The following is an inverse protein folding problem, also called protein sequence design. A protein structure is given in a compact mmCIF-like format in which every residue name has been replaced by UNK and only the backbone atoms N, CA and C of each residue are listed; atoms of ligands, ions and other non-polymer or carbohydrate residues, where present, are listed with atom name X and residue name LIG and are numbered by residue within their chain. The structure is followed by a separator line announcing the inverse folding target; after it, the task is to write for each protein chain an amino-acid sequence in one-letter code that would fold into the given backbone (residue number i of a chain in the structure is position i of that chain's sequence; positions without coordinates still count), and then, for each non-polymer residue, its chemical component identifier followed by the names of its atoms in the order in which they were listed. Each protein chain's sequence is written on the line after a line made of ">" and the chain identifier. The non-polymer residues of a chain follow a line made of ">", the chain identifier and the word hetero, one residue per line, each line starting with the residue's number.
data_IF_037791630996
#
_entry.id   IF_037791630996
#
_cell.length_a   1.000
_cell.length_b   1.000
_cell.length_c   1.000
_cell.angle_alpha   90.00
_cell.angle_beta   90.00
_cell.angle_gamma   90.00
#
_symmetry.space_group_name_H-M   'P 1'
#
loop_
_entity.id
_entity.type
_entity.pdbx_description
1 polymer ?
#
# COMPACT_ATOMS: atom_id res chain seq x y z
N UNK A 1 -4.77 -19.44 18.89
CA UNK A 1 -5.04 -17.95 19.76
C UNK A 1 -5.87 -18.61 21.19
N UNK A 2 -6.60 -17.52 21.42
CA UNK A 2 -6.82 -17.64 23.37
C UNK A 2 -8.33 -17.58 22.48
N UNK A 3 -9.17 -18.85 23.01
CA UNK A 3 -10.26 -19.17 22.87
C UNK A 3 -11.02 -18.19 23.02
N UNK A 4 -10.98 -17.00 23.93
CA UNK A 4 -12.20 -15.84 23.79
C UNK A 4 -11.84 -14.60 22.78
N UNK A 5 -10.45 -14.70 22.60
CA UNK A 5 -10.42 -13.93 21.06
C UNK A 5 -10.50 -14.39 20.12
N UNK A 6 -10.90 -15.62 19.61
CA UNK A 6 -11.29 -16.29 18.41
C UNK A 6 -12.83 -16.49 18.70
N UNK A 7 -13.37 -16.17 19.66
CA UNK A 7 -14.70 -16.06 19.33
C UNK A 7 -15.19 -14.67 19.59
N UNK A 8 -14.20 -13.46 20.07
CA UNK A 8 -14.22 -12.26 19.66
C UNK A 8 -14.49 -11.86 17.71
N UNK A 9 -13.41 -12.43 17.31
CA UNK A 9 -13.14 -12.18 16.14
C UNK A 9 -14.12 -12.58 15.28
N UNK A 10 -14.61 -14.45 15.44
CA UNK A 10 -15.41 -14.95 14.78
C UNK A 10 -16.52 -13.85 15.01
N UNK A 11 -17.22 -13.46 16.31
CA UNK A 11 -18.40 -12.78 15.72
C UNK A 11 -18.37 -11.23 15.53
N UNK A 12 -17.13 -10.79 15.61
CA UNK A 12 -17.17 -9.64 14.45
C UNK A 12 -16.99 -9.78 13.11
N UNK A 13 -16.45 -11.03 12.78
CA UNK A 13 -16.34 -11.69 10.92
C UNK A 13 -17.67 -12.11 10.86
N UNK A 14 -18.68 -12.11 11.24
CA UNK A 14 -19.84 -12.83 11.35
C UNK A 14 -21.20 -11.68 11.02
N UNK A 15 -20.83 -10.83 11.78
CA UNK A 15 -21.60 -9.13 12.02
C UNK A 15 -20.87 -8.41 10.56
N UNK A 16 -19.58 -8.44 10.21
CA UNK A 16 -19.30 -7.84 8.96
C UNK A 16 -19.75 -8.05 7.61
N UNK A 17 -19.88 -10.10 7.59
CA UNK A 17 -20.59 -11.02 6.23
C UNK A 17 -21.59 -11.09 5.98
N UNK A 18 -22.53 -11.29 7.20
CA UNK A 18 -24.13 -10.90 7.29
C UNK A 18 -24.66 -9.98 7.44
N UNK A 19 -23.63 -8.57 7.37
CA UNK A 19 -24.43 -7.08 7.15
C UNK A 19 -24.93 -6.94 6.63
N UNK A 20 -25.15 -5.51 6.42
CA UNK A 20 -25.92 -4.87 5.13
C UNK A 20 -24.32 -4.74 4.34
N UNK A 21 -24.78 -5.75 3.09
CA UNK A 21 -23.88 -5.27 2.00
C UNK A 21 -24.79 -4.08 0.72
N UNK A 22 -23.98 -2.92 0.71
CA UNK A 22 -24.22 -1.58 0.05
C UNK A 22 -23.57 -2.04 -1.55
N UNK A 23 -24.72 -2.41 -2.73
CA UNK A 23 -23.84 -2.12 -3.94
C UNK A 23 -23.25 -0.44 -4.02
N UNK A 24 -22.31 -1.32 -4.91
CA UNK A 24 -21.09 0.30 -5.24
C UNK A 24 -22.18 1.75 -5.78
N UNK A 25 -21.96 2.84 -5.72
CA UNK A 25 -22.37 3.80 -6.31
C UNK A 25 -21.17 4.89 -6.14
N UNK A 26 -21.02 5.89 -7.27
CA UNK A 26 -20.33 7.07 -7.46
C UNK A 26 -20.97 8.23 -7.28
N UNK A 27 -21.87 8.31 -6.09
CA UNK A 27 -22.26 9.46 -5.08
C UNK A 27 -21.98 9.43 -4.00
N UNK A 28 -22.48 11.10 -3.62
CA UNK A 28 -22.27 11.40 -2.24
C UNK A 28 -22.92 11.16 -1.00
N UNK A 29 -24.32 10.60 -1.47
CA UNK A 29 -24.84 10.06 -1.04
C UNK A 29 -24.72 8.41 -0.28
N UNK A 30 -24.54 7.84 -1.54
CA UNK A 30 -23.26 6.33 -0.84
C UNK A 30 -22.56 6.47 -0.11
N UNK A 31 -21.70 7.65 -0.21
CA UNK A 31 -20.52 7.82 0.98
C UNK A 31 -21.38 8.00 2.50
N UNK A 32 -22.12 9.06 2.41
CA UNK A 32 -22.60 9.48 3.91
C UNK A 32 -23.94 8.56 3.88
N UNK A 33 -23.54 6.92 3.35
CA UNK A 33 -24.48 5.73 3.90
C UNK A 33 -23.57 5.40 4.86
N UNK A 34 -22.35 5.58 5.04
CA UNK A 34 -21.40 5.06 5.79
C UNK A 34 -20.83 5.49 7.13
N UNK A 35 -20.67 4.80 8.16
CA UNK A 35 -20.09 6.03 9.36
C UNK A 35 -18.74 6.13 9.16
N UNK A 36 -18.63 7.27 10.17
CA UNK A 36 -17.16 8.04 10.61
C UNK A 36 -16.30 7.41 11.44
N UNK A 37 -16.83 6.15 12.29
CA UNK A 37 -16.05 5.59 12.90
C UNK A 37 -14.96 4.92 12.09
N UNK A 38 -13.71 4.53 12.91
CA UNK A 38 -12.74 3.42 12.89
C UNK A 38 -13.59 1.93 12.90
N UNK A 39 -13.20 1.43 11.80
CA UNK A 39 -13.85 -0.10 11.08
C UNK A 39 -12.96 -1.00 10.28
N UNK A 40 -13.64 -1.86 10.11
CA UNK A 40 -13.05 -2.91 9.14
C UNK A 40 -14.20 -3.41 7.90
N UNK A 41 -13.96 -3.25 6.47
CA UNK A 41 -14.70 -2.84 5.63
C UNK A 41 -14.42 -4.00 4.83
N UNK A 42 -15.24 -4.82 3.75
CA UNK A 42 -14.85 -6.08 2.89
C UNK A 42 -15.77 -5.54 1.77
N UNK A 43 -14.90 -6.10 0.78
CA UNK A 43 -15.56 -5.74 -0.74
C UNK A 43 -15.91 -7.31 -1.49
N UNK A 44 -17.05 -7.15 -1.71
CA UNK A 44 -17.70 -8.24 -3.21
C UNK A 44 -17.33 -7.83 -4.75
N UNK A 45 -16.88 -8.42 -5.24
CA UNK A 45 -17.00 -8.66 -6.76
C UNK A 45 -17.74 -10.27 -7.12
N UNK A 46 -19.08 -9.67 -7.61
CA UNK A 46 -20.28 -10.64 -7.64
C UNK A 46 -20.13 -11.52 -7.25
N UNK A 47 -20.71 -11.27 -5.43
CA UNK A 47 -20.75 -11.80 -4.38
C UNK A 47 -19.85 -12.43 -3.77
N UNK A 48 -18.07 -12.46 -4.46
CA UNK A 48 -17.40 -13.05 -3.74
C UNK A 48 -16.30 -11.55 -3.40
N UNK A 49 -15.80 -12.04 -1.64
CA UNK A 49 -14.79 -11.37 -1.10
C UNK A 49 -13.82 -11.46 -2.13
N UNK A 50 -13.69 -10.02 -2.61
CA UNK A 50 -12.27 -9.47 -3.27
C UNK A 50 -11.05 -9.09 -2.29
N UNK A 51 -11.46 -7.73 -1.53
CA UNK A 51 -10.50 -6.82 -0.90
C UNK A 51 -11.55 -6.64 0.98
N UNK A 52 -10.71 -6.42 1.88
CA UNK A 52 -10.44 -6.08 3.11
C UNK A 52 -9.97 -5.15 3.77
N UNK A 53 -10.08 -4.14 4.24
CA UNK A 53 -9.31 -3.44 5.54
C UNK A 53 -9.93 -3.08 6.49
N UNK A 54 -8.28 -3.08 7.09
CA UNK A 54 -8.83 -1.88 8.38
C UNK A 54 -8.60 -0.45 8.05
N UNK A 55 -9.17 0.58 8.94
CA UNK A 55 -9.58 2.12 8.66
C UNK A 55 -9.63 2.31 9.95
N UNK A 56 -8.90 4.12 10.12
CA UNK A 56 -9.36 5.24 11.10
C UNK A 56 -10.47 5.90 10.78
N UNK A 57 -11.62 5.38 9.40
CA UNK A 57 -12.98 6.51 9.05
C UNK A 57 -13.31 5.44 8.36
N UNK A 58 -14.09 4.78 8.42
CA UNK A 58 -15.12 4.03 7.29
C UNK A 58 -15.57 5.10 6.12
N UNK A 59 -16.35 6.10 6.34
CA UNK A 59 -16.16 6.81 5.24
C UNK A 59 -15.70 8.18 4.46
N UNK A 60 -14.58 8.04 5.00
CA UNK A 60 -13.39 8.25 4.03
C UNK A 60 -12.44 7.17 3.39
N UNK A 61 -13.01 6.33 3.90
CA UNK A 61 -12.27 5.29 2.73
C UNK A 61 -13.23 4.66 1.75
N UNK A 62 -14.70 4.95 2.23
CA UNK A 62 -15.21 5.08 0.64
C UNK A 62 -15.33 6.41 -0.37
N UNK A 63 -15.13 7.70 0.62
CA UNK A 63 -14.88 8.41 -0.27
C UNK A 63 -13.70 8.16 -0.94
N UNK A 64 -12.46 7.81 -0.86
CA UNK A 64 -11.28 7.05 -1.65
C UNK A 64 -11.69 6.35 -2.66
N UNK A 65 -12.10 4.98 -2.50
CA UNK A 65 -12.68 4.53 -3.57
C UNK A 65 -13.55 5.59 -4.37
N UNK A 66 -14.06 6.53 -4.55
CA UNK A 66 -14.83 6.80 -5.71
C UNK A 66 -13.55 7.63 -6.46
N UNK A 67 -11.89 8.04 -6.32
CA UNK A 67 -10.57 8.06 -7.29
C UNK A 67 -9.82 7.20 -7.51
N UNK A 68 -9.26 6.46 -8.07
CA UNK A 68 -8.30 5.80 -8.32
C UNK A 68 -6.98 6.43 -7.95
N UNK A 69 -7.23 8.26 -8.06
CA UNK A 69 -5.53 8.50 -7.47
C UNK A 69 -5.41 8.08 -5.89
N UNK A 70 -6.51 8.11 -4.84
CA UNK A 70 -6.56 8.05 -3.45
C UNK A 70 -6.99 6.26 -3.06
N UNK A 71 -7.29 5.79 -3.78
CA UNK A 71 -7.42 4.16 -3.28
C UNK A 71 -6.42 3.38 -4.21
N UNK A 72 -5.47 2.11 -3.07
CA UNK A 72 -4.72 1.30 -3.98
C UNK A 72 -5.16 0.42 -4.66
N UNK A 73 -6.84 -0.37 -4.12
CA UNK A 73 -7.52 -1.43 -4.85
C UNK A 73 -7.63 -0.62 -6.07
N UNK A 74 -8.50 0.15 -6.59
CA UNK A 74 -8.51 0.79 -7.32
C UNK A 74 -8.07 0.66 -8.54
N UNK A 75 -6.55 1.48 -8.35
CA UNK A 75 -5.17 1.22 -9.05
C UNK A 75 -5.05 -0.74 -9.79
N UNK A 76 -4.97 -1.51 -8.51
CA UNK A 76 -4.95 -2.67 -8.40
C UNK A 76 -5.82 -3.05 -10.04
N UNK A 77 -6.87 -3.16 -9.56
CA UNK A 77 -8.12 -3.62 -10.15
C UNK A 77 -7.41 -3.20 -11.73
N UNK A 78 -7.92 -1.73 -11.88
CA UNK A 78 -7.36 -0.92 -12.99
C UNK A 78 -6.21 -2.10 -14.13
N UNK A 79 -5.16 -1.99 -12.97
CA UNK A 79 -4.21 -2.57 -13.67
C UNK A 79 -4.22 -4.09 -13.87
N UNK A 80 -5.01 -5.37 -13.70
CA UNK A 80 -5.36 -6.07 -13.54
C UNK A 80 -6.07 -6.18 -15.00
N UNK A 81 -7.10 -5.41 -15.36
CA UNK A 81 -8.09 -5.18 -15.99
C UNK A 81 -7.44 -5.22 -17.25
N UNK A 82 -6.78 -3.85 -17.18
CA UNK A 82 -6.61 -2.65 -18.44
C UNK A 82 -4.95 -3.06 -19.21
N UNK A 83 -3.92 -3.45 -18.36
CA UNK A 83 -2.59 -3.33 -18.61
C UNK A 83 -1.92 -3.89 -20.05
N UNK A 84 -2.69 -5.48 -20.51
CA UNK A 84 -2.63 -5.49 -21.93
C UNK A 84 -3.28 -4.96 -22.97
N UNK A 85 -4.02 -3.22 -22.63
CA UNK A 85 -5.16 -2.90 -23.92
C UNK A 85 -3.93 -1.65 -24.29
N UNK A 86 -4.35 -1.12 -25.81
CA UNK A 86 -3.85 -0.56 -26.24
C UNK A 86 -3.80 1.22 -25.58
N UNK A 87 -3.13 2.00 -25.71
CA UNK A 87 -3.45 3.49 -24.81
C UNK A 87 -3.49 3.34 -22.65
N UNK A 88 -3.57 2.00 -22.62
CA UNK A 88 -2.97 1.81 -21.20
C UNK A 88 -1.72 3.20 -20.60
N UNK A 89 -2.51 3.49 -19.45
CA UNK A 89 -1.26 4.40 -18.91
C UNK A 89 -1.26 3.86 -17.55
N UNK A 90 -0.64 3.54 -16.49
CA UNK A 90 -1.26 3.57 -14.75
C UNK A 90 -1.49 4.52 -14.48
N UNK A 91 -2.36 4.26 -13.04
CA UNK A 91 -2.56 5.83 -12.14
C UNK A 91 -1.97 5.66 -11.11
N UNK A 92 -1.74 6.76 -10.60
CA UNK A 92 -0.60 7.12 -9.50
C UNK A 92 -1.26 7.84 -8.15
N UNK A 93 -1.01 8.25 -7.29
CA UNK A 93 -1.67 9.16 -6.41
C UNK A 93 -1.74 10.56 -7.10
N UNK A 94 -0.79 10.64 -8.06
CA UNK A 94 -1.19 12.19 -8.39
C UNK A 94 -1.54 11.94 -9.91
N UNK A 95 -2.23 10.90 -10.74
CA UNK A 95 -2.32 10.78 -11.90
C UNK A 95 -3.77 9.46 -11.83
N UNK A 96 -4.73 10.00 -12.48
CA UNK A 96 -5.77 9.21 -12.70
C UNK A 96 -4.97 8.34 -13.59
N UNK A 97 -6.17 7.00 -14.12
CA UNK A 97 -6.02 6.44 -15.62
C UNK A 97 -6.48 6.85 -16.43
N UNK A 98 -6.44 7.03 -17.81
CA UNK A 98 -6.37 7.65 -19.00
C UNK A 98 -8.04 7.35 -18.73
N UNK A 99 -8.89 8.46 -19.34
CA UNK A 99 -10.41 9.14 -19.41
C UNK A 99 -11.12 7.68 -19.45
N UNK A 100 -11.09 7.32 -20.73
CA UNK A 100 -11.42 6.08 -21.17
C UNK A 100 -11.46 4.90 -19.74
N UNK A 101 -10.17 4.27 -19.56
CA UNK A 101 -10.19 2.97 -18.93
C UNK A 101 -10.98 3.90 -17.07
N UNK A 102 -10.32 5.09 -16.51
CA UNK A 102 -11.51 5.39 -15.61
C UNK A 102 -12.88 5.08 -15.69
N UNK A 103 -13.23 5.30 -16.44
CA UNK A 103 -14.61 5.30 -16.79
C UNK A 103 -14.86 3.75 -17.01
N UNK A 104 -14.72 3.16 -17.67
CA UNK A 104 -14.47 1.48 -17.52
C UNK A 104 -14.35 0.88 -16.14
N UNK A 105 -13.48 1.74 -15.73
CA UNK A 105 -13.54 1.07 -14.52
C UNK A 105 -14.42 1.38 -13.16
N UNK A 106 -15.21 2.67 -13.41
CA UNK A 106 -15.81 3.16 -12.80
C UNK A 106 -17.56 2.40 -12.92
N UNK A 107 -17.80 2.18 -14.21
CA UNK A 107 -18.96 0.89 -14.81
C UNK A 107 -18.61 -0.22 -14.15
N UNK A 108 -17.82 -0.84 -14.11
CA UNK A 108 -17.11 -2.31 -13.32
C UNK A 108 -17.73 -2.34 -12.03
N UNK A 109 -17.30 -1.60 -11.01
CA UNK A 109 -17.83 -0.84 -9.76
C UNK A 109 -18.81 -1.14 -9.35
N UNK A 110 -20.01 -0.56 -10.05
CA UNK A 110 -21.06 0.02 -10.44
C UNK A 110 -21.83 -1.36 -10.34
N UNK A 111 -21.66 -1.87 -11.30
CA UNK A 111 -22.43 -3.28 -11.92
C UNK A 111 -21.89 -4.31 -10.95
N UNK A 112 -20.96 -4.29 -10.46
CA UNK A 112 -20.51 -5.76 -9.75
C UNK A 112 -20.31 -5.60 -8.31
N UNK A 113 -19.98 -4.32 -7.89
CA UNK A 113 -18.81 -4.37 -6.27
C UNK A 113 -20.20 -4.37 -5.34
N UNK A 114 -20.07 -4.73 -4.48
CA UNK A 114 -20.86 -4.30 -3.06
C UNK A 114 -19.71 -3.96 -1.75
N UNK A 115 -19.93 -2.98 -0.76
CA UNK A 115 -19.10 -3.06 0.61
C UNK A 115 -20.35 -3.26 1.77
N UNK A 116 -19.51 -3.86 2.38
CA UNK A 116 -19.89 -3.64 3.61
C UNK A 116 -18.86 -3.14 4.68
N UNK A 117 -19.47 -2.95 5.85
CA UNK A 117 -18.31 -2.01 6.82
C UNK A 117 -18.97 -2.11 8.42
N UNK A 118 -18.26 -2.42 9.21
CA UNK A 118 -18.54 -2.48 10.67
C UNK A 118 -17.31 -1.31 11.24
N UNK A 119 -18.06 -0.75 12.21
CA UNK A 119 -17.24 0.34 13.33
C UNK A 119 -16.64 -1.07 14.42
N UNK A 120 -15.53 -1.01 14.46
CA UNK A 120 -14.41 -1.67 15.37
C UNK A 120 -13.64 -0.48 16.23
N UNK A 121 -13.75 -0.70 17.67
CA UNK A 121 -13.10 0.22 18.77
C UNK A 121 -11.92 -0.61 18.86
N UNK A 122 -11.53 -1.65 19.13
CA UNK A 122 -10.35 -2.29 19.50
C UNK A 122 -10.39 -3.85 18.62
N UNK A 123 -9.10 -4.14 18.11
CA UNK A 123 -9.05 -5.59 17.23
C UNK A 123 -9.10 -5.43 15.73
N UNK A 124 -9.15 -4.45 14.99
CA UNK A 124 -9.39 -4.01 13.62
C UNK A 124 -8.26 -4.32 12.96
N UNK A 125 -7.09 -4.45 13.43
CA UNK A 125 -5.78 -5.05 12.54
C UNK A 125 -6.40 -6.58 12.85
N UNK A 126 -6.50 -7.40 14.01
CA UNK A 126 -6.53 -8.93 14.28
C UNK A 126 -7.89 -9.75 13.42
N UNK A 127 -8.55 -8.54 12.95
CA UNK A 127 -9.75 -8.65 12.50
C UNK A 127 -9.46 -8.48 11.07
N UNK A 128 -9.24 -7.64 10.66
CA UNK A 128 -8.62 -7.52 8.78
C UNK A 128 -7.92 -8.76 8.86
N UNK A 129 -6.71 -9.28 9.64
CA UNK A 129 -5.74 -10.48 9.22
C UNK A 129 -6.52 -11.84 9.35
N UNK A 130 -7.72 -11.97 10.18
CA UNK A 130 -8.51 -13.05 10.45
C UNK A 130 -8.85 -13.52 9.17
N UNK A 131 -10.01 -12.29 8.65
CA UNK A 131 -10.78 -12.33 7.52
C UNK A 131 -9.63 -12.66 6.53
N UNK A 132 -8.40 -11.82 6.34
CA UNK A 132 -7.70 -12.07 4.94
C UNK A 132 -7.26 -13.55 4.94
N UNK A 133 -7.09 -14.48 6.21
CA UNK A 133 -6.45 -15.46 6.21
C UNK A 133 -7.73 -16.68 6.14
N UNK A 134 -8.93 -16.10 6.40
CA UNK A 134 -9.93 -17.06 6.43
C UNK A 134 -10.45 -17.06 4.60
N UNK A 135 -10.86 -15.94 4.20
CA UNK A 135 -11.11 -15.60 2.60
C UNK A 135 -10.40 -15.80 1.61
N UNK A 136 -9.15 -15.49 1.78
CA UNK A 136 -8.01 -15.69 0.98
C UNK A 136 -8.04 -14.37 -0.35
N UNK A 137 -9.15 -13.19 0.27
CA UNK A 137 -9.39 -12.30 -0.83
C UNK A 137 -8.54 -11.71 -1.88
N UNK A 138 -8.85 -12.19 -3.42
CA UNK A 138 -7.52 -12.05 -3.96
C UNK A 138 -7.01 -10.78 -4.51
N UNK A 139 -7.39 -9.71 -4.04
CA UNK A 139 -6.95 -8.50 -3.97
C UNK A 139 -6.35 -7.64 -2.52
N UNK A 140 -6.16 -8.61 -1.65
CA UNK A 140 -5.02 -8.27 0.12
C UNK A 140 -3.77 -9.28 -0.49
N UNK A 141 -3.83 -10.34 -1.04
CA UNK A 141 -2.59 -10.92 -0.97
C UNK A 141 -2.21 -9.62 -2.58
N UNK A 142 -1.11 -8.64 -2.38
CA UNK A 142 0.18 -9.05 -2.97
C UNK A 142 0.70 -10.12 -3.56
N UNK A 143 -0.14 -10.79 -4.35
CA UNK A 143 1.18 -11.48 -4.81
C UNK A 143 2.38 -10.88 -4.88
N UNK A 144 3.31 -11.30 -4.14
CA UNK A 144 4.72 -12.10 -4.26
C UNK A 144 4.77 -12.30 -5.30
N UNK A 145 4.93 -11.46 -6.33
CA UNK A 145 4.80 -12.11 -7.70
C UNK A 145 5.80 -13.60 -7.36
N UNK A 146 5.25 -14.34 -7.72
CA UNK A 146 5.46 -15.36 -8.14
C UNK A 146 6.10 -15.26 -9.52
N UNK A 147 7.59 -14.41 -9.43
CA UNK A 147 8.65 -14.56 -10.46
C UNK A 147 8.77 -15.80 -9.98
N UNK A 148 8.54 -16.85 -11.18
CA UNK A 148 9.66 -17.83 -11.17
C UNK A 148 11.24 -17.17 -11.10
N UNK A 149 11.67 -17.26 -10.45
CA UNK A 149 12.89 -16.81 -9.95
C UNK A 149 14.14 -16.21 -10.99
N UNK A 150 13.21 -15.05 -10.85
CA UNK A 150 14.30 -13.97 -11.64
C UNK A 150 15.33 -13.54 -10.90
N UNK A 151 16.73 -14.57 -11.19
CA UNK A 151 17.40 -13.94 -10.82
C UNK A 151 17.86 -12.16 -10.61
N UNK A 152 18.22 -11.93 -9.72
CA UNK A 152 18.02 -10.38 -8.90
C UNK A 152 18.94 -9.76 -10.35
N UNK A 153 18.57 -9.14 -11.25
CA UNK A 153 19.14 -8.36 -11.94
C UNK A 153 20.35 -7.70 -11.81
N UNK A 154 21.13 -7.39 -10.14
CA UNK A 154 21.98 -7.64 -10.40
C UNK A 154 22.38 -7.98 -8.53
N UNK A 155 24.10 -8.69 -8.76
CA UNK A 155 24.13 -9.47 -8.05
C UNK A 155 24.86 -7.63 -6.76
N UNK A 156 25.24 -8.04 -5.45
CA UNK A 156 25.92 -7.11 -4.24
C UNK A 156 27.29 -7.04 -4.75
N UNK A 157 28.01 -7.76 -5.64
CA UNK A 157 29.11 -7.88 -6.15
C UNK A 157 29.12 -6.71 -7.16
N UNK A 158 28.08 -6.71 -8.37
CA UNK A 158 27.96 -6.22 -9.84
C UNK A 158 27.50 -4.71 -9.39
N UNK A 159 26.76 -4.21 -7.58
CA UNK A 159 26.68 -2.78 -7.77
C UNK A 159 28.11 -2.32 -7.06
N UNK A 160 28.68 -3.40 -6.03
CA UNK A 160 29.79 -2.84 -5.81
C UNK A 160 31.11 -2.85 -6.63
N UNK A 161 31.16 -2.74 -8.03
CA UNK A 161 32.00 -2.66 -9.00
C UNK A 161 31.70 -1.19 -9.60
N UNK A 162 30.51 -0.46 -8.92
CA UNK A 162 30.31 0.70 -9.04
C UNK A 162 30.65 1.48 -7.93
N UNK A 163 30.14 0.72 -6.75
CA UNK A 163 30.11 1.60 -5.16
C UNK A 163 30.66 0.76 -3.98
N UNK A 164 31.93 0.49 -3.82
CA UNK A 164 32.67 -0.43 -3.29
C UNK A 164 32.42 -0.95 -1.64
N UNK A 165 31.58 0.25 -1.34
CA UNK A 165 31.02 0.64 0.08
C UNK A 165 29.57 -0.06 0.23
N UNK A 166 28.74 -0.07 -1.21
CA UNK A 166 27.44 -0.36 -1.17
C UNK A 166 26.80 -1.18 0.06
N UNK A 167 25.64 -1.08 0.38
CA UNK A 167 25.37 -2.00 1.85
C UNK A 167 26.20 -2.15 2.86
N UNK A 168 27.75 -1.77 3.19
CA UNK A 168 28.34 -1.28 4.11
C UNK A 168 27.73 -0.86 5.30
N UNK A 169 28.20 -1.33 6.49
CA UNK A 169 27.48 -0.46 7.70
C UNK A 169 27.79 0.39 7.95
N UNK A 170 27.40 1.77 8.13
CA UNK A 170 28.16 2.84 8.42
C UNK A 170 28.75 2.85 9.55
N UNK A 171 29.78 3.09 10.18
CA UNK A 171 30.91 3.38 11.48
C UNK A 171 30.86 4.49 12.13
N UNK A 172 30.95 4.81 13.36
CA UNK A 172 30.72 6.30 13.72
C UNK A 172 31.85 7.01 12.95
N UNK A 173 33.08 6.24 13.37
CA UNK A 173 34.02 6.94 12.06
C UNK A 173 33.80 7.54 11.19
N UNK A 174 32.91 6.55 10.30
CA UNK A 174 32.75 7.13 8.83
C UNK A 174 31.37 8.34 8.66
N UNK A 175 30.56 8.56 9.67
CA UNK A 175 29.51 9.09 10.14
C UNK A 175 30.38 10.59 10.74
N UNK A 176 31.48 10.42 11.43
CA UNK A 176 31.92 11.68 11.82
C UNK A 176 32.78 12.44 10.96
N UNK A 177 33.40 11.97 9.65
CA UNK A 177 33.99 12.13 8.49
C UNK A 177 33.26 12.75 7.61
N UNK A 178 31.73 12.05 7.86
CA UNK A 178 31.12 12.40 6.65
C UNK A 178 30.47 13.64 7.08
N UNK A 179 29.93 14.04 8.29
CA UNK A 179 29.50 15.49 8.92
C UNK A 179 30.49 16.43 8.58
N UNK A 180 32.03 16.21 9.27
CA UNK A 180 33.12 16.81 8.98
C UNK A 180 32.79 17.26 7.91
N UNK A 181 33.23 16.60 6.95
CA UNK A 181 33.55 17.04 5.01
C UNK A 181 32.61 17.66 4.39
N UNK A 182 31.07 17.11 5.06
CA UNK A 182 29.92 18.11 4.57
C UNK A 182 30.00 19.87 5.38
N UNK A 183 30.70 20.10 6.63
CA UNK A 183 30.82 21.05 7.44
C UNK A 183 31.80 22.27 6.51
N UNK A 184 33.15 21.82 5.67
CA UNK A 184 33.69 21.71 5.06
C UNK A 184 32.82 22.69 3.56
N UNK A 185 31.70 22.32 3.40
CA UNK A 185 31.11 22.66 2.29
C UNK A 185 31.58 21.51 1.02
N UNK A 186 31.67 20.18 1.12
CA UNK A 186 31.84 18.91 -0.35
C UNK A 186 30.32 19.37 -0.41
N UNK A 187 30.48 18.75 -1.76
CA UNK A 187 29.03 19.06 -2.47
C UNK A 187 28.40 17.16 -2.26
N UNK A 188 27.40 16.56 -2.50
CA UNK A 188 26.87 15.25 -2.36
C UNK A 188 27.23 14.41 -2.93
N UNK A 189 27.85 14.61 -4.40
CA UNK A 189 28.33 14.36 -5.24
C UNK A 189 29.89 13.59 -5.26
N UNK A 190 30.63 14.58 -4.33
CA UNK A 190 32.13 14.37 -4.16
C UNK A 190 32.26 13.84 -2.90
N UNK A 191 30.61 13.49 -1.81
CA UNK A 191 30.79 12.45 -0.43
C UNK A 191 30.48 11.19 -0.92
N UNK A 192 29.32 11.43 -2.01
CA UNK A 192 29.48 10.50 -2.37
C UNK A 192 30.47 9.20 -3.29
N UNK A 193 31.38 10.08 -4.08
CA UNK A 193 32.69 9.59 -4.83
C UNK A 193 33.80 8.82 -3.77
N UNK A 194 33.78 9.60 -2.64
CA UNK A 194 34.83 9.75 -1.19
C UNK A 194 34.72 8.83 -0.68
N UNK A 195 33.41 8.05 -0.35
CA UNK A 195 32.92 6.94 0.40
C UNK A 195 32.57 5.65 -0.62
N UNK A 196 32.36 5.79 -1.52
CA UNK A 196 31.99 5.03 -2.71
C UNK A 196 30.53 4.43 -2.37
N UNK A 197 29.28 5.26 -1.81
CA UNK A 197 28.50 4.94 -1.98
C UNK A 197 27.47 6.35 -2.68
N UNK A 198 26.23 5.80 -3.08
CA UNK A 198 25.49 6.26 -3.92
C UNK A 198 24.87 7.72 -3.33
N UNK A 199 24.42 8.88 -4.10
CA UNK A 199 24.14 10.00 -3.53
C UNK A 199 22.43 10.16 -2.08
N UNK A 200 21.78 8.80 -2.48
CA UNK A 200 21.17 8.85 -2.04
C UNK A 200 21.30 8.05 0.18
N UNK A 201 22.18 7.55 -0.32
CA UNK A 201 23.16 7.21 0.98
C UNK A 201 23.45 8.17 1.80
N UNK A 202 24.37 8.97 1.18
CA UNK A 202 25.09 10.12 1.56
C UNK A 202 23.89 11.25 2.19
N UNK A 203 22.83 11.25 1.26
CA UNK A 203 21.57 12.69 1.62
C UNK A 203 21.23 11.81 2.85
N UNK A 204 20.78 10.49 3.13
CA UNK A 204 19.95 9.70 4.09
C UNK A 204 20.55 9.74 5.33
N UNK A 205 21.52 9.81 5.37
CA UNK A 205 22.94 9.59 6.33
C UNK A 205 23.05 10.82 7.07
N UNK A 206 23.18 11.86 6.25
CA UNK A 206 23.48 13.43 6.72
C UNK A 206 22.53 13.64 7.64
N UNK A 207 21.26 13.06 7.00
CA UNK A 207 19.75 13.77 7.64
C UNK A 207 19.71 13.32 8.95
N UNK A 208 20.39 11.62 9.49
CA UNK A 208 20.31 10.88 10.48
C UNK A 208 21.46 11.66 11.23
N UNK A 209 22.68 11.65 11.08
CA UNK A 209 23.17 12.62 11.80
C UNK A 209 22.99 13.90 12.37
N UNK A 210 22.50 14.69 11.60
CA UNK A 210 21.71 16.22 12.38
C UNK A 210 20.88 16.27 12.91
N UNK A 211 20.28 14.89 12.62
CA UNK A 211 18.74 14.78 13.86
C UNK A 211 19.32 13.73 15.22
N UNK A 212 20.87 13.36 15.53
CA UNK A 212 21.41 13.13 16.47
C UNK A 212 22.31 14.33 17.21
N UNK A 213 22.32 15.49 17.04
CA UNK A 213 22.62 16.65 17.47
C UNK A 213 21.64 17.05 18.29
#
# INVERSE_FOLDING_TARGET
>A
MDPKIESYLTGLALKLIDGKWKIFEFSEDWVRSFDTAAGVYAIREEGTICYISETKNVRKSMENLLDTRHHSLRRTIGAVLFSDKEGYQMASPSKKFPPEFEKKLNMRFEDNFEVAAIAVAIGRKELEEHLIAQYQPKYNFREKRKSEKSEKAYSVEEIRQSHGNAYQPWTTEADEQLAQLANEGKSINELALLFGRNRGSITSRLKKIEARK
#
